data_IF_462812936812
#
_entry.id   IF_462812936812
#
_cell.length_a   1.000
_cell.length_b   1.000
_cell.length_c   1.000
_cell.angle_alpha   90.00
_cell.angle_beta   90.00
_cell.angle_gamma   90.00
#
_symmetry.space_group_name_H-M   'P 1'
#
loop_
_entity.id
_entity.type
_entity.pdbx_description
1 polymer ?
#
# COMPACT_ATOMS: atom_id res chain seq x y z
N UNK A 1 3.46 -24.64 -32.21
CA UNK A 1 4.50 -23.67 -32.17
C UNK A 1 3.54 -22.00 -32.37
N UNK A 2 2.84 -21.65 -31.42
CA UNK A 2 1.87 -20.75 -31.62
C UNK A 2 1.96 -20.04 -30.38
N UNK A 3 2.57 -20.84 -29.18
CA UNK A 3 2.47 -19.94 -27.60
C UNK A 3 4.07 -19.36 -27.27
N UNK A 4 5.19 -19.59 -28.07
CA UNK A 4 6.36 -18.67 -27.66
C UNK A 4 6.24 -17.35 -27.88
N UNK A 5 5.34 -16.87 -29.39
CA UNK A 5 5.49 -15.41 -29.86
C UNK A 5 4.96 -14.58 -28.24
N UNK A 6 3.90 -14.88 -27.34
CA UNK A 6 3.17 -14.54 -26.96
C UNK A 6 4.49 -13.89 -25.46
N UNK A 7 5.47 -14.89 -25.47
CA UNK A 7 6.11 -14.68 -24.56
C UNK A 7 7.05 -13.42 -24.81
N UNK A 8 7.33 -12.84 -25.85
CA UNK A 8 8.17 -11.81 -26.54
C UNK A 8 8.05 -10.73 -26.90
N UNK A 9 6.60 -10.31 -25.81
CA UNK A 9 5.47 -9.40 -25.96
C UNK A 9 5.80 -8.57 -24.56
N UNK A 10 6.82 -9.60 -23.27
CA UNK A 10 7.12 -9.17 -22.52
C UNK A 10 8.63 -8.60 -22.66
N UNK A 11 9.36 -8.44 -23.26
CA UNK A 11 10.43 -7.66 -23.39
C UNK A 11 10.74 -5.83 -24.09
N UNK A 12 9.18 -5.86 -24.53
CA UNK A 12 9.21 -4.78 -25.07
C UNK A 12 8.14 -3.53 -25.83
N UNK A 13 7.74 -2.96 -24.13
CA UNK A 13 7.15 -1.72 -24.32
C UNK A 13 6.72 -1.54 -22.94
N UNK A 14 7.58 -0.29 -22.66
CA UNK A 14 6.92 0.85 -21.80
C UNK A 14 5.67 1.88 -22.24
N UNK A 15 4.47 1.14 -21.96
CA UNK A 15 3.45 2.56 -22.53
C UNK A 15 2.98 3.24 -21.23
N UNK A 16 4.08 4.05 -20.54
CA UNK A 16 3.36 4.92 -19.32
C UNK A 16 2.36 5.65 -19.08
N UNK A 17 1.09 5.24 -18.72
CA UNK A 17 -0.06 5.79 -18.23
C UNK A 17 0.10 6.40 -17.03
N UNK A 18 0.95 7.25 -17.00
CA UNK A 18 1.14 8.33 -15.76
C UNK A 18 -0.11 8.80 -15.46
N UNK A 19 -0.32 9.53 -14.16
CA UNK A 19 -1.07 9.95 -13.53
C UNK A 19 -0.92 11.28 -14.25
N UNK A 20 -1.69 12.41 -14.37
CA UNK A 20 -1.64 13.57 -15.26
C UNK A 20 -0.77 14.63 -14.47
N UNK A 21 0.25 14.23 -14.27
CA UNK A 21 1.85 15.19 -14.26
C UNK A 21 2.01 15.89 -15.45
N UNK A 22 2.07 17.77 -15.08
CA UNK A 22 2.50 18.10 -16.07
C UNK A 22 3.73 17.85 -17.19
N UNK A 23 3.51 17.42 -18.37
CA UNK A 23 4.84 16.96 -19.12
C UNK A 23 5.76 17.92 -19.41
N UNK A 24 5.23 19.06 -18.75
CA UNK A 24 6.80 20.22 -19.06
C UNK A 24 7.57 20.38 -17.53
N UNK A 25 8.73 20.39 -17.79
CA UNK A 25 9.47 20.46 -16.31
C UNK A 25 10.66 21.17 -16.56
N UNK A 26 10.51 22.04 -15.47
CA UNK A 26 12.30 22.79 -15.57
C UNK A 26 13.37 22.86 -14.44
N UNK A 27 14.76 22.37 -14.84
CA UNK A 27 15.81 22.42 -14.22
C UNK A 27 16.12 23.07 -13.21
N UNK A 28 16.34 23.05 -11.96
CA UNK A 28 16.50 24.58 -11.02
C UNK A 28 17.81 24.09 -10.57
N UNK A 29 18.76 25.33 -11.41
CA UNK A 29 20.02 25.06 -10.28
C UNK A 29 20.03 25.38 -8.63
N UNK A 30 21.20 24.68 -8.62
CA UNK A 30 21.39 24.19 -7.00
C UNK A 30 21.41 26.30 -6.36
N UNK A 31 21.03 25.96 -5.03
CA UNK A 31 20.81 27.60 -4.52
C UNK A 31 21.37 27.48 -3.36
N UNK A 32 22.05 28.70 -2.20
CA UNK A 32 21.48 28.59 -0.91
C UNK A 32 20.47 29.61 -0.37
N UNK A 33 20.15 28.84 0.74
CA UNK A 33 18.69 29.11 1.08
C UNK A 33 19.41 30.31 2.11
N UNK A 34 18.59 31.68 2.96
CA UNK A 34 18.79 32.88 3.26
C UNK A 34 19.10 32.38 4.63
N UNK A 35 18.84 30.88 4.75
CA UNK A 35 19.24 30.24 6.43
C UNK A 35 20.79 29.61 6.40
N UNK A 36 21.45 29.43 5.23
CA UNK A 36 22.52 29.45 4.66
C UNK A 36 22.50 27.32 4.33
N UNK A 37 21.56 27.07 4.21
CA UNK A 37 21.32 25.48 3.44
C UNK A 37 21.71 25.56 1.91
N UNK A 38 22.56 24.87 1.58
CA UNK A 38 22.82 24.01 0.57
C UNK A 38 21.49 23.54 -0.20
N UNK A 39 20.67 23.86 -1.28
CA UNK A 39 19.77 23.12 -1.88
C UNK A 39 20.29 22.47 -3.49
N UNK A 40 20.51 21.06 -3.31
CA UNK A 40 21.20 21.01 -4.70
C UNK A 40 20.17 21.42 -5.58
N UNK A 41 20.44 21.00 -6.68
CA UNK A 41 19.80 21.44 -8.54
C UNK A 41 18.89 20.19 -8.31
N UNK A 42 17.87 20.23 -8.82
CA UNK A 42 16.56 19.16 -8.96
C UNK A 42 15.26 19.78 -10.21
N UNK A 43 14.86 18.83 -10.16
CA UNK A 43 13.79 19.19 -11.46
C UNK A 43 12.16 19.00 -10.69
N UNK A 44 11.53 20.65 -11.37
CA UNK A 44 10.17 20.82 -10.88
C UNK A 44 9.19 20.72 -11.96
N UNK A 45 8.06 20.92 -11.50
CA UNK A 45 7.18 20.78 -12.62
C UNK A 45 7.06 22.14 -13.16
N UNK A 46 6.96 22.85 -14.45
CA UNK A 46 7.05 23.85 -14.98
C UNK A 46 5.71 24.90 -13.98
N UNK A 47 5.89 26.00 -13.68
CA UNK A 47 5.04 27.19 -13.12
C UNK A 47 3.51 27.20 -13.72
N UNK A 48 2.34 27.10 -12.95
CA UNK A 48 1.05 27.23 -14.10
C UNK A 48 -0.01 27.31 -12.51
N UNK A 49 -0.79 27.88 -12.99
CA UNK A 49 -1.53 28.60 -11.74
C UNK A 49 -2.74 27.35 -11.39
N UNK A 50 -2.35 26.00 -11.19
CA UNK A 50 -3.24 24.99 -10.17
C UNK A 50 -1.38 24.05 -9.64
N UNK A 51 -2.31 23.49 -8.50
CA UNK A 51 -0.90 22.83 -7.90
C UNK A 51 -1.61 21.42 -8.60
N UNK A 52 -2.86 20.87 -8.93
CA UNK A 52 -2.77 19.57 -9.16
C UNK A 52 -2.19 18.60 -10.12
N UNK A 53 -1.45 19.00 -10.85
CA UNK A 53 -0.61 18.33 -11.75
C UNK A 53 0.92 18.77 -11.40
N UNK A 54 1.61 19.16 -10.62
CA UNK A 54 2.83 19.23 -9.57
C UNK A 54 2.97 17.96 -9.16
N UNK A 55 4.54 17.07 -9.21
CA UNK A 55 5.16 16.52 -8.65
C UNK A 55 4.77 16.17 -7.27
N UNK A 56 5.00 17.50 -6.46
CA UNK A 56 4.61 17.11 -4.90
C UNK A 56 3.36 17.19 -4.40
N UNK A 57 2.17 17.22 -5.31
CA UNK A 57 0.80 17.03 -5.12
C UNK A 57 0.38 15.49 -4.93
N UNK A 58 -0.43 15.52 -3.74
CA UNK A 58 -0.90 14.17 -3.49
C UNK A 58 -1.54 13.40 -4.50
N UNK A 59 -1.52 12.53 -4.72
CA UNK A 59 -2.01 11.21 -6.13
C UNK A 59 -1.02 11.65 -6.91
N UNK A 60 0.17 11.94 -7.35
CA UNK A 60 1.01 12.35 -8.18
C UNK A 60 2.45 12.25 -7.79
N UNK A 61 3.40 11.16 -8.37
CA UNK A 61 4.86 10.75 -7.72
C UNK A 61 5.76 11.48 -9.39
N UNK A 62 6.68 12.47 -8.27
CA UNK A 62 8.21 12.39 -8.93
C UNK A 62 8.91 11.55 -10.14
N UNK A 63 8.76 12.14 -11.31
CA UNK A 63 9.32 11.14 -11.94
C UNK A 63 11.06 11.10 -11.92
N UNK A 64 11.37 11.70 -11.12
CA UNK A 64 12.40 12.01 -11.22
C UNK A 64 13.92 11.33 -9.72
N UNK A 65 12.89 11.33 -9.02
CA UNK A 65 13.08 10.74 -7.69
C UNK A 65 12.27 9.51 -6.70
N UNK A 66 10.94 9.15 -7.66
CA UNK A 66 10.34 8.57 -7.22
C UNK A 66 9.30 8.88 -6.05
N UNK A 67 9.38 10.10 -5.98
CA UNK A 67 8.65 9.81 -4.13
C UNK A 67 7.05 10.67 -4.70
N UNK A 68 6.21 10.03 -3.94
CA UNK A 68 5.12 10.20 -3.97
C UNK A 68 4.49 11.76 -3.48
N UNK A 69 4.02 12.70 -4.07
CA UNK A 69 3.36 14.03 -3.95
C UNK A 69 2.59 14.25 -2.30
N UNK A 70 3.09 14.89 -1.45
CA UNK A 70 2.60 15.05 -0.21
C UNK A 70 1.55 16.62 -0.13
N UNK A 71 1.48 17.74 -1.00
CA UNK A 71 0.97 18.91 -1.21
C UNK A 71 -0.65 18.25 -1.34
N UNK A 72 -1.72 19.11 -0.65
CA UNK A 72 -3.00 18.88 -1.08
C UNK A 72 -3.36 19.89 -2.22
N UNK A 73 -4.33 18.82 -3.30
CA UNK A 73 -4.68 19.88 -4.04
C UNK A 73 -5.74 21.41 -3.59
N UNK A 74 -5.13 22.09 -4.66
CA UNK A 74 -5.80 23.66 -3.94
C UNK A 74 -7.32 23.59 -4.26
N UNK A 75 -8.50 23.87 -3.55
CA UNK A 75 -9.98 23.92 -4.02
C UNK A 75 -9.99 25.22 -4.66
N UNK A 76 -9.13 26.15 -5.56
CA UNK A 76 -9.30 27.13 -6.36
C UNK A 76 -9.55 26.64 -7.64
N UNK A 77 -10.78 26.27 -7.76
CA UNK A 77 -11.80 26.33 -8.92
C UNK A 77 -11.83 27.67 -9.19
N UNK A 78 -10.32 27.86 -10.36
CA UNK A 78 -11.01 29.35 -10.57
C UNK A 78 -12.21 28.93 -11.95
N UNK A 79 -13.24 29.43 -11.19
CA UNK A 79 -14.69 29.73 -11.86
C UNK A 79 -14.08 30.79 -13.07
N UNK A 80 -13.47 30.30 -14.60
CA UNK A 80 -13.61 31.30 -15.23
C UNK A 80 -15.35 31.58 -15.90
N UNK A 81 -16.23 32.39 -15.56
CA UNK A 81 -17.50 33.04 -15.64
C UNK A 81 -16.61 33.97 -16.20
N UNK A 82 -16.47 34.04 -17.57
CA UNK A 82 -16.91 34.76 -18.96
C UNK A 82 -18.19 36.05 -18.57
N UNK A 83 -18.22 36.52 -18.10
CA UNK A 83 -18.97 37.69 -17.69
C UNK A 83 -18.24 39.16 -18.61
N UNK A 84 -18.34 39.39 -19.43
CA UNK A 84 -18.32 40.46 -20.02
C UNK A 84 -19.27 40.97 -20.25
N UNK A 85 -18.97 42.62 -19.25
CA UNK A 85 -19.56 43.32 -18.65
C UNK A 85 -18.90 45.14 -19.51
N UNK A 86 -18.68 45.50 -20.26
CA UNK A 86 -18.03 47.02 -20.69
C UNK A 86 -18.72 47.90 -19.63
N UNK A 87 -17.50 48.54 -18.33
CA UNK A 87 -18.25 49.77 -18.39
C UNK A 87 -16.75 50.29 -18.02
N UNK A 88 -16.20 51.42 -18.38
CA UNK A 88 -15.10 52.12 -18.46
C UNK A 88 -15.59 53.17 -17.23
N UNK A 89 -14.37 53.43 -16.07
CA UNK A 89 -14.04 54.36 -15.54
C UNK A 89 -12.66 54.38 -15.31
N UNK A 90 -12.70 55.67 -15.28
CA UNK A 90 -10.70 56.02 -14.85
C UNK A 90 -10.68 56.41 -13.45
N UNK A 91 -9.07 56.33 -12.68
CA UNK A 91 -8.47 57.07 -12.29
C UNK A 91 -8.72 57.62 -11.02
N UNK A 92 -7.78 57.34 -9.71
CA UNK A 92 -7.15 58.22 -9.01
C UNK A 92 -7.57 58.05 -7.56
N UNK A 93 -6.94 57.69 -6.51
CA UNK A 93 -6.40 58.41 -5.43
C UNK A 93 -8.03 58.75 -4.58
N UNK A 94 -7.69 57.92 -3.40
CA UNK A 94 -7.18 58.50 -2.15
C UNK A 94 -7.67 57.91 -0.56
N UNK A 95 -6.66 58.03 0.08
CA UNK A 95 -6.75 57.85 1.79
C UNK A 95 -7.88 57.93 2.32
N UNK A 96 -8.22 57.03 2.98
CA UNK A 96 -9.83 57.36 4.17
C UNK A 96 -9.39 56.36 5.03
N UNK A 97 -8.63 56.21 6.47
CA UNK A 97 -9.28 55.64 7.68
C UNK A 97 -10.33 55.67 7.98
N UNK A 98 -11.17 54.15 8.37
CA UNK A 98 -12.35 54.61 9.18
C UNK A 98 -12.36 52.90 9.68
N UNK A 99 -12.65 51.84 10.87
CA UNK A 99 -13.52 51.50 11.31
C UNK A 99 -13.58 49.94 11.29
N UNK A 100 -12.78 49.00 11.69
CA UNK A 100 -14.22 48.34 12.64
C UNK A 100 -14.43 47.08 12.17
N UNK A 101 -14.26 45.84 11.64
CA UNK A 101 -14.52 45.25 11.77
C UNK A 101 -13.52 43.75 11.60
N UNK A 102 -13.22 43.49 13.09
CA UNK A 102 -12.92 42.47 13.54
C UNK A 102 -13.16 40.95 12.71
N UNK A 103 -12.92 41.00 11.64
CA UNK A 103 -13.15 39.39 10.95
C UNK A 103 -11.76 38.62 11.89
N UNK A 104 -12.80 37.96 12.91
CA UNK A 104 -12.58 36.48 13.38
C UNK A 104 -12.49 35.75 12.31
N UNK A 105 -11.12 35.63 11.62
CA UNK A 105 -10.50 34.49 11.14
C UNK A 105 -10.54 33.40 12.05
N UNK A 106 -11.83 32.60 11.93
CA UNK A 106 -11.70 31.00 12.14
C UNK A 106 -10.49 30.56 11.76
N UNK A 107 -9.42 30.67 12.74
CA UNK A 107 -8.08 29.65 12.06
C UNK A 107 -8.76 28.68 12.50
N UNK A 108 -9.14 27.47 11.90
CA UNK A 108 -8.75 26.16 11.24
C UNK A 108 -7.31 25.68 12.25
N UNK A 109 -7.22 25.38 13.33
CA UNK A 109 -6.13 24.72 14.12
C UNK A 109 -5.71 23.84 13.16
N UNK A 110 -4.88 23.74 12.32
CA UNK A 110 -4.25 23.10 11.65
C UNK A 110 -3.39 22.40 12.06
N UNK A 111 -2.82 20.63 11.87
CA UNK A 111 -1.89 20.06 12.64
C UNK A 111 -0.51 20.58 11.26
N UNK A 112 0.39 20.56 12.09
CA UNK A 112 1.78 20.88 11.44
C UNK A 112 3.10 20.27 11.81
N UNK A 113 3.92 20.54 11.02
CA UNK A 113 5.01 19.90 11.46
C UNK A 113 6.22 20.79 10.81
N UNK A 114 7.51 20.83 11.21
CA UNK A 114 8.28 21.23 10.79
C UNK A 114 10.08 20.69 11.40
N UNK A 115 10.81 20.66 10.43
CA UNK A 115 12.14 19.88 11.16
C UNK A 115 13.24 20.89 10.52
N UNK A 116 14.04 20.92 11.30
CA UNK A 116 15.70 21.39 11.52
C UNK A 116 16.74 20.18 11.90
N UNK A 117 18.18 20.59 11.79
CA UNK A 117 19.30 19.79 12.28
C UNK A 117 19.27 19.06 13.05
N UNK A 118 18.53 19.59 13.90
CA UNK A 118 18.52 19.31 15.30
C UNK A 118 17.68 18.09 15.51
N UNK A 119 16.13 18.15 14.93
CA UNK A 119 15.05 17.44 15.34
C UNK A 119 13.76 18.08 14.90
N UNK A 120 12.44 17.43 15.21
CA UNK A 120 11.76 18.42 14.66
C UNK A 120 10.48 19.08 15.56
N UNK A 121 10.00 20.01 15.29
CA UNK A 121 8.69 20.48 16.43
C UNK A 121 7.50 19.59 15.57
N UNK A 122 6.30 19.65 16.25
CA UNK A 122 4.80 19.11 16.14
C UNK A 122 4.07 20.01 17.11
N UNK A 123 2.96 20.45 15.86
CA UNK A 123 1.59 21.63 16.46
C UNK A 123 0.62 21.01 15.91
N UNK A 124 0.49 20.15 17.15
CA UNK A 124 -1.45 20.10 17.58
C UNK A 124 -2.35 21.31 18.09
N UNK A 125 -3.09 21.49 17.10
CA UNK A 125 -3.98 23.13 17.15
C UNK A 125 -3.09 24.17 17.50
N UNK A 126 -2.41 24.42 16.52
CA UNK A 126 -1.36 25.46 16.89
C UNK A 126 -0.73 25.26 18.40
N UNK A 127 -0.56 24.40 19.14
CA UNK A 127 0.77 24.18 20.51
C UNK A 127 1.58 23.31 19.90
N UNK A 128 2.99 23.89 20.23
CA UNK A 128 4.19 22.97 19.88
C UNK A 128 4.00 22.00 20.98
N UNK A 129 3.64 20.57 20.75
CA UNK A 129 3.51 19.33 21.71
C UNK A 129 4.54 18.49 21.64
N UNK A 130 4.92 17.54 22.60
CA UNK A 130 5.80 16.43 22.37
C UNK A 130 5.19 15.18 22.15
N UNK A 131 5.68 14.26 21.62
CA UNK A 131 5.36 13.33 20.69
C UNK A 131 6.61 11.97 20.20
N UNK A 132 6.18 11.16 21.12
CA UNK A 132 6.64 9.37 20.24
C UNK A 132 6.81 9.43 18.78
N UNK A 133 8.24 8.91 18.38
CA UNK A 133 8.31 8.82 16.87
C UNK A 133 8.72 7.12 16.67
N UNK A 134 8.89 6.99 15.47
CA UNK A 134 9.85 6.26 14.88
C UNK A 134 10.00 5.96 13.33
N UNK A 135 11.01 5.66 12.87
CA UNK A 135 11.82 6.29 11.27
C UNK A 135 10.64 5.11 10.56
N UNK A 136 10.34 5.65 9.63
CA UNK A 136 9.97 4.83 8.69
C UNK A 136 10.66 4.92 6.87
N UNK A 137 11.72 4.57 6.61
CA UNK A 137 12.37 5.27 5.79
C UNK A 137 12.81 6.26 6.18
N UNK A 138 13.08 7.26 4.84
CA UNK A 138 12.82 8.62 4.69
C UNK A 138 12.13 9.40 5.84
N UNK A 139 11.26 8.80 6.14
CA UNK A 139 9.55 9.69 6.43
C UNK A 139 9.99 9.32 8.21
N UNK A 140 9.23 10.37 8.70
CA UNK A 140 9.30 9.87 10.37
C UNK A 140 7.35 9.83 10.44
N UNK A 141 7.60 8.70 11.61
CA UNK A 141 5.30 8.11 11.87
C UNK A 141 5.83 8.92 13.31
N UNK A 142 4.79 10.09 13.98
CA UNK A 142 4.86 10.42 15.41
C UNK A 142 3.64 10.40 15.36
N UNK A 143 3.68 10.10 17.05
CA UNK A 143 2.41 9.63 17.96
C UNK A 143 2.00 11.07 18.62
N UNK A 144 0.87 11.07 18.79
CA UNK A 144 0.20 12.82 19.84
C UNK A 144 -0.89 11.80 20.21
N UNK A 145 -1.73 11.78 21.78
CA UNK A 145 -2.48 11.49 22.28
C UNK A 145 -2.63 9.86 21.62
N UNK A 146 -3.84 9.84 20.76
CA UNK A 146 -4.64 8.61 20.35
C UNK A 146 -4.57 8.63 18.85
N UNK A 147 -3.73 9.52 18.16
CA UNK A 147 -3.42 9.94 16.53
C UNK A 147 -1.64 9.30 16.10
N UNK A 148 -1.43 9.32 15.03
CA UNK A 148 -0.89 9.58 14.65
C UNK A 148 -0.51 10.13 12.89
N UNK A 149 0.25 10.50 12.78
CA UNK A 149 1.00 10.67 11.77
C UNK A 149 2.67 11.37 11.30
N UNK A 150 2.12 10.76 9.75
CA UNK A 150 3.56 10.84 8.36
C UNK A 150 3.68 12.19 8.42
N UNK A 151 5.05 11.75 8.54
CA UNK A 151 6.16 13.23 8.04
C UNK A 151 6.54 13.00 7.08
N UNK A 152 6.18 13.13 5.88
CA UNK A 152 6.95 13.01 4.39
C UNK A 152 7.94 13.54 4.38
N UNK A 153 9.47 12.66 3.80
CA UNK A 153 10.25 12.87 3.56
C UNK A 153 11.16 13.68 4.38
N UNK A 154 10.66 13.36 6.09
CA UNK A 154 11.35 14.01 7.25
C UNK A 154 12.84 13.99 6.87
N UNK A 155 13.25 12.93 6.71
CA UNK A 155 15.18 13.10 6.29
C UNK A 155 15.68 14.20 5.50
N UNK A 156 14.98 14.37 4.55
CA UNK A 156 15.35 15.15 3.44
C UNK A 156 14.79 16.77 3.81
N UNK A 157 14.07 16.96 4.53
CA UNK A 157 13.06 18.50 4.86
C UNK A 157 13.77 19.18 6.15
N UNK A 158 14.87 19.42 6.18
CA UNK A 158 15.34 20.04 7.68
C UNK A 158 15.60 21.47 7.52
N UNK A 159 14.78 22.36 7.05
CA UNK A 159 14.76 23.31 6.76
C UNK A 159 13.78 24.03 7.03
N UNK A 160 13.23 24.22 8.41
CA UNK A 160 12.74 24.62 9.13
C UNK A 160 11.29 25.22 8.83
N UNK A 161 10.76 24.87 7.42
CA UNK A 161 9.46 25.26 7.10
C UNK A 161 8.30 24.45 6.95
N UNK A 162 7.15 24.88 7.67
CA UNK A 162 5.82 24.40 8.35
C UNK A 162 5.30 23.42 7.12
N UNK A 163 4.77 22.41 7.23
CA UNK A 163 4.38 21.30 6.41
C UNK A 163 2.65 20.20 7.22
N UNK A 164 1.87 19.71 6.67
CA UNK A 164 1.30 19.58 6.95
C UNK A 164 1.69 17.99 7.05
N UNK A 165 1.25 16.41 8.22
CA UNK A 165 1.66 15.78 8.24
C UNK A 165 0.45 14.85 7.29
N UNK A 166 0.51 13.78 7.32
CA UNK A 166 -0.83 13.15 6.33
C UNK A 166 -0.85 12.08 7.83
N UNK A 167 -2.15 11.98 7.72
CA UNK A 167 -2.96 11.60 9.06
C UNK A 167 -3.03 9.88 9.23
N UNK A 168 -2.59 9.14 9.71
CA UNK A 168 -2.35 7.50 9.66
C UNK A 168 -3.51 7.28 10.42
N UNK A 169 -4.16 6.25 10.31
CA UNK A 169 -5.24 5.36 10.81
C UNK A 169 -4.34 4.16 12.46
N UNK A 170 -5.04 4.64 13.31
CA UNK A 170 -4.54 4.31 14.39
C UNK A 170 -5.50 3.41 15.28
N UNK A 171 -5.10 2.13 16.53
CA UNK A 171 -5.97 1.44 16.84
C UNK A 171 -5.23 1.16 18.64
N UNK A 172 -6.24 0.83 19.38
CA UNK A 172 -5.77 0.13 20.61
C UNK A 172 -6.98 -0.94 20.94
N UNK A 173 -6.69 -1.50 22.11
CA UNK A 173 -7.80 -2.84 22.54
C UNK A 173 -7.41 -3.13 24.02
N UNK A 174 -8.59 -3.06 24.75
CA UNK A 174 -8.80 -3.61 26.24
C UNK A 174 -10.06 -4.62 26.66
N UNK A 175 -9.28 -5.25 26.89
CA UNK A 175 -10.68 -6.73 26.37
C UNK A 175 -10.94 -6.82 25.33
N UNK A 176 -12.18 -7.26 25.50
CA UNK A 176 -12.71 -7.56 23.76
C UNK A 176 -13.20 -6.31 22.76
N UNK A 177 -12.87 -4.82 23.29
CA UNK A 177 -13.49 -4.05 22.37
C UNK A 177 -11.77 -3.51 21.60
N UNK A 178 -11.97 -2.93 20.48
CA UNK A 178 -10.98 -2.18 19.69
C UNK A 178 -11.84 -0.67 19.79
N UNK A 179 -10.69 0.33 19.51
CA UNK A 179 -10.82 2.06 19.50
C UNK A 179 -9.80 2.11 18.75
N UNK A 180 -11.08 2.47 17.11
CA UNK A 180 -10.30 2.82 15.83
C UNK A 180 -10.22 4.65 15.99
N UNK A 181 -8.92 4.89 15.28
CA UNK A 181 -8.62 6.37 14.94
C UNK A 181 -8.24 6.84 14.14
N UNK A 182 -9.04 7.96 13.48
CA UNK A 182 -8.92 8.43 12.28
C UNK A 182 -8.69 9.15 11.39
N UNK A 183 -8.04 10.51 11.36
CA UNK A 183 -7.92 11.89 11.08
C UNK A 183 -8.51 12.36 12.15
N UNK A 184 -8.44 12.60 13.31
CA UNK A 184 -8.64 12.98 14.59
C UNK A 184 -10.00 12.52 15.23
N UNK A 185 -10.39 11.59 14.79
CA UNK A 185 -11.45 11.08 15.17
C UNK A 185 -11.56 9.73 15.60
N UNK A 186 -12.93 9.09 16.49
CA UNK A 186 -13.20 7.47 16.99
C UNK A 186 -13.89 7.33 15.87
N UNK A 187 -13.45 6.41 15.11
CA UNK A 187 -14.65 6.20 13.95
C UNK A 187 -14.84 4.68 13.93
N UNK A 188 -14.80 3.80 15.50
CA UNK A 188 -15.14 2.67 15.68
C UNK A 188 -15.96 2.22 15.34
N UNK A 189 -17.68 3.30 15.89
CA UNK A 189 -18.33 2.81 15.80
C UNK A 189 -19.21 3.32 13.81
N UNK A 190 -18.15 3.37 13.27
CA UNK A 190 -18.66 3.41 11.87
C UNK A 190 -17.86 2.35 11.36
N UNK A 191 -17.30 1.53 11.73
CA UNK A 191 -16.74 0.30 11.09
C UNK A 191 -17.09 -1.31 10.93
N UNK A 192 -17.30 -1.84 10.06
CA UNK A 192 -17.37 -3.09 10.09
C UNK A 192 -16.13 -4.08 10.26
N UNK A 193 -15.84 -5.47 10.97
CA UNK A 193 -14.83 -6.15 11.40
C UNK A 193 -14.79 -7.17 10.90
N UNK A 194 -13.97 -8.17 10.60
CA UNK A 194 -13.67 -9.81 10.29
C UNK A 194 -12.25 -10.11 10.73
N UNK A 195 -12.31 -11.35 11.39
CA UNK A 195 -11.08 -11.90 11.75
C UNK A 195 -10.29 -12.29 10.28
N UNK A 196 -8.90 -12.32 10.36
CA UNK A 196 -8.24 -13.09 9.77
C UNK A 196 -6.94 -13.51 10.75
N UNK A 197 -6.59 -14.68 11.05
CA UNK A 197 -6.20 -15.63 12.05
C UNK A 197 -5.91 -14.63 13.22
N UNK A 198 -4.84 -14.56 13.63
CA UNK A 198 -4.99 -13.61 14.76
C UNK A 198 -4.87 -11.88 15.00
N UNK A 199 -4.99 -11.66 13.65
CA UNK A 199 -5.05 -9.81 13.46
C UNK A 199 -6.90 -9.85 13.31
N UNK A 200 -7.41 -8.41 13.54
CA UNK A 200 -8.91 -7.96 13.22
C UNK A 200 -8.79 -7.24 11.94
N UNK A 201 -9.49 -7.64 10.47
CA UNK A 201 -9.50 -6.30 9.41
C UNK A 201 -11.20 -5.71 10.07
N UNK A 202 -10.44 -4.35 10.18
CA UNK A 202 -11.83 -3.11 9.98
C UNK A 202 -11.50 -2.86 8.54
N UNK A 203 -13.09 -2.52 8.12
CA UNK A 203 -13.73 -1.73 7.24
C UNK A 203 -14.24 -0.52 7.15
N UNK A 204 -13.67 0.84 6.64
CA UNK A 204 -14.34 1.66 6.99
C UNK A 204 -14.74 2.42 5.08
N UNK A 205 -16.39 1.99 4.91
CA UNK A 205 -16.28 2.45 3.29
C UNK A 205 -15.65 1.44 2.28
N UNK A 206 -14.81 2.04 1.66
CA UNK A 206 -14.06 1.22 0.45
C UNK A 206 -12.46 1.23 1.23
N UNK A 207 -11.93 1.44 2.31
CA UNK A 207 -10.82 1.62 3.30
C UNK A 207 -11.14 -0.09 3.88
N UNK A 208 -9.84 -0.35 3.71
CA UNK A 208 -9.38 -1.91 5.03
C UNK A 208 -8.38 -1.54 5.45
N UNK A 209 -8.11 -1.22 7.02
CA UNK A 209 -7.47 -1.87 7.95
C UNK A 209 -7.06 -3.02 8.59
N UNK A 210 -5.58 -3.26 8.87
CA UNK A 210 -5.16 -4.58 9.39
C UNK A 210 -4.94 -4.03 10.87
N UNK A 211 -5.44 -4.42 12.16
CA UNK A 211 -4.84 -4.48 13.13
C UNK A 211 -4.30 -5.86 13.57
N UNK A 212 -2.83 -5.90 13.42
CA UNK A 212 -2.00 -6.48 13.74
C UNK A 212 -1.98 -7.41 14.87
N UNK A 213 -1.82 -8.51 15.18
CA UNK A 213 -1.82 -9.53 16.47
C UNK A 213 -3.24 -9.15 17.48
N UNK A 214 -4.39 -8.45 16.99
CA UNK A 214 -5.72 -8.11 17.55
C UNK A 214 -6.14 -8.63 18.57
N UNK A 215 -5.82 -10.18 18.59
CA UNK A 215 -6.12 -10.79 20.05
C UNK A 215 -4.85 -11.23 20.80
N UNK A 216 -3.99 -10.96 20.63
CA UNK A 216 -2.95 -10.91 21.70
C UNK A 216 -2.92 -9.40 21.85
N UNK A 217 -3.34 -8.39 21.46
CA UNK A 217 -2.79 -7.29 22.02
C UNK A 217 -3.63 -6.51 22.90
N UNK A 218 -4.00 -6.52 24.29
CA UNK A 218 -4.95 -6.23 24.80
C UNK A 218 -4.38 -5.40 25.94
N UNK A 219 -3.37 -4.60 25.79
CA UNK A 219 -2.92 -3.19 26.60
C UNK A 219 -2.54 -2.41 26.22
N UNK A 220 -3.78 -1.90 25.88
CA UNK A 220 -4.61 -0.57 25.50
C UNK A 220 -3.59 0.51 25.10
N UNK A 221 -2.33 -0.43 23.95
CA UNK A 221 -1.31 0.46 23.82
C UNK A 221 -1.89 1.49 22.05
N UNK A 222 -1.34 2.12 22.21
CA UNK A 222 -1.74 2.82 20.79
C UNK A 222 -0.74 2.05 19.26
N UNK A 223 -1.40 1.69 18.40
CA UNK A 223 -0.57 1.09 17.35
C UNK A 223 -1.10 1.49 15.69
N UNK A 224 -0.41 1.81 14.85
CA UNK A 224 -0.88 2.22 13.55
C UNK A 224 -1.83 0.50 12.88
N UNK A 225 -2.68 1.60 12.39
CA UNK A 225 -3.44 0.17 11.79
C UNK A 225 -3.00 0.23 9.83
N UNK A 226 -2.75 -1.26 9.53
CA UNK A 226 -2.27 -1.38 7.97
C UNK A 226 -3.19 -1.44 7.48
N UNK A 227 -2.76 -0.19 6.60
CA UNK A 227 -3.71 0.03 5.32
C UNK A 227 -3.69 -1.16 4.56
N UNK A 228 -4.75 -1.63 4.03
CA UNK A 228 -4.98 -2.86 3.27
C UNK A 228 -5.70 -2.53 1.79
N UNK A 229 -4.84 -3.33 0.62
CA UNK A 229 -6.07 -2.81 -0.69
C UNK A 229 -7.13 -3.60 -0.57
N UNK A 230 -8.12 -2.89 -1.31
CA UNK A 230 -8.98 -3.99 -1.12
C UNK A 230 -10.16 -4.12 -2.45
N UNK A 231 -10.73 -4.83 -2.77
CA UNK A 231 -11.41 -4.61 -4.54
C UNK A 231 -13.07 -5.28 -4.53
N UNK A 232 -13.92 -5.41 -5.03
CA UNK A 232 -14.85 -5.61 -5.30
C UNK A 232 -14.99 -5.75 -6.85
N UNK A 233 -16.12 -6.87 -7.37
CA UNK A 233 -16.30 -7.09 -8.63
C UNK A 233 -18.26 -7.50 -8.78
N UNK A 234 -18.40 -6.46 -9.87
CA UNK A 234 -20.33 -6.25 -9.98
C UNK A 234 -20.27 -7.72 -11.00
N UNK A 235 -19.47 -7.85 -11.64
CA UNK A 235 -20.09 -8.61 -12.54
C UNK A 235 -19.63 -8.60 -14.09
N UNK A 236 -19.27 -7.55 -14.60
CA UNK A 236 -18.61 -6.78 -15.48
C UNK A 236 -17.96 -5.67 -15.29
N UNK A 237 -17.16 -5.16 -14.70
CA UNK A 237 -16.03 -3.93 -13.84
C UNK A 237 -15.45 -4.52 -12.59
N UNK A 238 -14.38 -5.00 -12.62
CA UNK A 238 -13.51 -4.83 -11.06
C UNK A 238 -13.16 -3.84 -10.76
N UNK A 239 -13.51 -3.21 -9.46
CA UNK A 239 -12.95 -1.94 -8.63
C UNK A 239 -11.71 -2.56 -7.76
N UNK A 240 -10.84 -1.64 -7.74
CA UNK A 240 -9.62 -2.37 -7.02
C UNK A 240 -8.68 -0.35 -6.45
N UNK A 241 -9.26 -0.77 -5.00
CA UNK A 241 -8.78 0.73 -3.80
C UNK A 241 -7.56 0.41 -3.44
N UNK A 242 -6.73 1.64 -3.40
CA UNK A 242 -5.74 2.02 -2.58
C UNK A 242 -5.49 3.05 -1.76
N UNK A 243 -5.45 2.88 -0.39
CA UNK A 243 -6.19 3.69 0.23
C UNK A 243 -6.99 4.17 0.34
N UNK A 244 -8.29 3.66 -0.33
CA UNK A 244 -9.41 4.18 -0.68
C UNK A 244 -10.06 4.64 -1.81
N UNK A 245 -8.88 5.10 -2.30
CA UNK A 245 -8.91 5.43 -4.02
C UNK A 245 -8.68 4.87 -5.29
N UNK A 246 -10.46 5.03 -5.63
CA UNK A 246 -10.55 3.47 -6.66
C UNK A 246 -9.17 3.69 -8.16
N UNK A 247 -7.93 3.12 -7.83
CA UNK A 247 -6.92 3.13 -9.05
C UNK A 247 -7.43 1.90 -10.26
N UNK A 248 -8.59 1.02 -10.35
CA UNK A 248 -8.73 -0.05 -10.97
C UNK A 248 -8.56 0.29 -12.87
N UNK A 249 -8.76 1.92 -13.08
CA UNK A 249 -8.53 2.35 -14.67
C UNK A 249 -6.85 2.31 -14.65
N UNK A 250 -5.96 2.93 -13.58
CA UNK A 250 -4.60 3.04 -13.69
C UNK A 250 -3.67 1.73 -13.65
N UNK A 251 -4.44 -0.04 -13.43
CA UNK A 251 -3.55 -1.04 -13.20
C UNK A 251 -3.95 -2.04 -14.69
N UNK A 252 -2.53 -2.73 -14.90
CA UNK A 252 -2.93 -4.09 -15.40
C UNK A 252 -3.24 -5.25 -15.30
N UNK A 253 -3.43 -6.08 -15.46
CA UNK A 253 -4.30 -8.04 -15.28
C UNK A 253 -3.77 -8.68 -15.69
N UNK A 254 -3.71 -10.17 -15.18
CA UNK A 254 -3.50 -10.95 -15.69
C UNK A 254 -4.10 -12.26 -14.60
N UNK A 255 -4.96 -12.94 -15.58
CA UNK A 255 -5.38 -14.73 -14.87
C UNK A 255 -4.52 -15.44 -14.27
N UNK A 256 -4.77 -15.31 -12.59
CA UNK A 256 -4.06 -16.21 -12.02
C UNK A 256 -4.46 -17.41 -11.62
N UNK A 257 -4.92 -18.80 -12.55
CA UNK A 257 -5.89 -19.75 -11.58
C UNK A 257 -7.62 -19.14 -11.87
N UNK A 258 -7.84 -18.82 -10.35
CA UNK A 258 -9.14 -18.23 -9.76
C UNK A 258 -9.44 -16.65 -9.72
N UNK A 259 -7.73 -16.65 -9.50
CA UNK A 259 -7.65 -14.91 -8.51
C UNK A 259 -7.40 -14.12 -10.10
N UNK A 260 -7.10 -13.34 -9.74
CA UNK A 260 -6.73 -11.96 -10.54
C UNK A 260 -5.81 -11.41 -10.16
N UNK A 261 -4.56 -11.76 -10.59
CA UNK A 261 -3.13 -10.55 -10.20
C UNK A 261 -3.32 -8.87 -11.02
N UNK A 262 -3.16 -8.17 -10.20
CA UNK A 262 -3.59 -6.57 -10.46
C UNK A 262 -2.11 -5.89 -10.29
N UNK A 263 -1.45 -5.68 -11.16
CA UNK A 263 -0.29 -4.69 -11.14
C UNK A 263 -0.37 -2.88 -11.20
N UNK A 264 -0.15 -2.18 -9.98
CA UNK A 264 -0.36 -0.71 -9.77
C UNK A 264 0.83 -0.70 -9.41
N UNK A 265 1.39 0.55 -10.15
CA UNK A 265 2.79 1.26 -9.55
C UNK A 265 4.28 0.29 -9.60
N UNK A 266 5.16 0.08 -8.85
CA UNK A 266 5.87 -1.31 -8.50
C UNK A 266 5.81 -2.40 -7.53
N UNK A 267 4.17 -2.04 -7.47
CA UNK A 267 3.61 -3.26 -6.83
C UNK A 267 3.02 -4.47 -7.58
N UNK A 268 2.33 -5.70 -6.60
CA UNK A 268 1.41 -6.95 -7.40
C UNK A 268 0.92 -7.20 -6.28
N UNK A 269 -0.64 -6.93 -6.79
CA UNK A 269 -1.95 -7.45 -6.08
C UNK A 269 -2.53 -8.60 -6.64
N UNK A 270 -2.80 -9.88 -5.26
CA UNK A 270 -3.81 -11.16 -6.06
C UNK A 270 -4.86 -10.72 -5.37
N UNK A 271 -5.75 -10.91 -6.04
CA UNK A 271 -7.53 -10.26 -5.91
C UNK A 271 -8.07 -11.81 -5.63
N UNK A 272 -8.10 -12.51 -4.50
CA UNK A 272 -8.28 -13.61 -4.57
C UNK A 272 -10.01 -14.22 -4.87
N UNK A 273 -9.82 -15.58 -5.48
CA UNK A 273 -11.02 -16.11 -6.08
C UNK A 273 -11.88 -14.75 -6.79
N UNK A 274 -11.45 -14.14 -7.73
CA UNK A 274 -12.03 -13.19 -8.33
C UNK A 274 -13.22 -14.04 -9.08
N UNK A 275 -12.68 -14.88 -9.90
CA UNK A 275 -13.86 -14.91 -10.66
C UNK A 275 -15.25 -16.04 -10.37
N UNK A 276 -15.24 -15.91 -8.96
CA UNK A 276 -16.33 -16.72 -8.29
C UNK A 276 -16.58 -15.39 -7.38
N UNK A 277 -16.32 -14.56 -7.44
CA UNK A 277 -16.70 -13.76 -6.30
C UNK A 277 -17.49 -12.52 -7.11
N UNK A 278 -18.86 -12.33 -7.35
CA UNK A 278 -19.48 -11.76 -8.58
C UNK A 278 -20.73 -10.94 -7.38
N UNK A 279 -20.33 -10.86 -6.31
CA UNK A 279 -21.22 -10.23 -5.75
C UNK A 279 -21.26 -9.07 -5.04
N UNK A 280 -20.60 -7.93 -5.77
CA UNK A 280 -20.04 -6.91 -5.30
C UNK A 280 -19.67 -6.36 -4.13
N UNK A 281 -19.51 -7.55 -3.19
CA UNK A 281 -18.77 -7.54 -1.61
C UNK A 281 -17.46 -7.05 -1.87
N UNK A 282 -16.50 -6.03 -0.73
CA UNK A 282 -15.70 -5.33 -0.60
C UNK A 282 -14.61 -6.76 0.06
N UNK A 283 -13.43 -6.87 -0.82
CA UNK A 283 -13.02 -7.80 -0.49
C UNK A 283 -11.21 -7.29 -0.11
N UNK A 284 -10.23 -8.02 0.32
CA UNK A 284 -8.94 -7.45 0.34
C UNK A 284 -8.51 -7.95 -0.68
N UNK A 285 -7.51 -7.27 -0.96
CA UNK A 285 -6.51 -7.62 -1.93
C UNK A 285 -4.85 -8.14 -1.07
N UNK A 286 -4.33 -8.65 -1.39
CA UNK A 286 -2.58 -9.29 -1.30
C UNK A 286 -1.78 -8.58 -1.91
N UNK A 287 -0.68 -7.81 -1.16
CA UNK A 287 0.40 -7.59 -2.03
C UNK A 287 1.17 -8.65 -2.31
N UNK A 288 1.71 -8.62 -3.03
CA UNK A 288 2.83 -10.06 -3.20
C UNK A 288 4.19 -9.58 -2.42
N UNK A 289 5.16 -10.65 -2.05
CA UNK A 289 6.40 -10.79 -1.93
C UNK A 289 6.94 -10.54 -3.48
N UNK A 290 8.41 -9.51 -2.86
CA UNK A 290 9.35 -9.40 -3.89
C UNK A 290 10.42 -9.89 -3.39
N UNK A 291 11.22 -10.62 -4.56
CA UNK A 291 12.62 -11.26 -4.63
C UNK A 291 13.55 -10.84 -5.46
N UNK A 292 14.87 -10.85 -4.64
CA UNK A 292 16.16 -10.73 -6.02
C UNK A 292 16.88 -11.61 -5.75
N UNK A 293 18.23 -12.03 -6.63
CA UNK A 293 18.89 -12.66 -6.28
C UNK A 293 20.05 -12.43 -7.03
N UNK A 294 21.30 -12.71 -6.48
CA UNK A 294 23.04 -12.06 -6.91
C UNK A 294 23.56 -13.06 -6.17
N UNK A 295 24.33 -13.86 -7.28
CA UNK A 295 25.26 -15.01 -7.33
C UNK A 295 24.09 -15.89 -7.05
N UNK A 296 24.41 -17.38 -5.47
CA UNK A 296 23.57 -17.82 -4.87
C UNK A 296 22.42 -18.10 -3.97
N UNK A 297 22.50 -16.32 -3.94
CA UNK A 297 21.58 -15.94 -2.92
C UNK A 297 20.36 -15.28 -3.21
N UNK A 298 19.01 -15.53 -2.48
CA UNK A 298 18.08 -14.72 -2.92
C UNK A 298 18.01 -13.56 -1.17
N UNK A 299 17.24 -12.76 -2.02
CA UNK A 299 16.41 -11.94 -0.76
C UNK A 299 15.15 -12.03 -1.10
N UNK A 300 14.49 -11.96 0.05
CA UNK A 300 12.53 -12.02 -0.20
C UNK A 300 12.10 -11.18 0.72
N UNK A 301 11.15 -9.73 0.17
CA UNK A 301 10.79 -9.02 1.26
C UNK A 301 9.07 -9.11 0.90
N UNK A 302 8.30 -8.89 2.14
CA UNK A 302 6.80 -9.09 2.44
C UNK A 302 6.77 -6.99 2.87
N UNK A 303 5.52 -7.00 2.19
CA UNK A 303 5.40 -5.11 2.64
C UNK A 303 7.04 -4.36 2.50
N UNK A 304 7.74 -4.69 1.85
CA UNK A 304 9.19 -4.19 1.39
C UNK A 304 10.46 -4.76 2.65
N UNK A 305 9.60 -5.30 3.88
CA UNK A 305 10.40 -5.62 4.75
C UNK A 305 11.63 -7.05 4.34
N UNK A 306 12.96 -7.06 4.17
CA UNK A 306 13.43 -8.06 4.41
C UNK A 306 13.13 -9.35 5.34
N UNK A 307 13.26 -10.65 4.98
CA UNK A 307 12.57 -11.62 5.69
C UNK A 307 12.97 -12.69 5.22
N UNK A 308 14.50 -13.03 4.53
CA UNK A 308 14.65 -14.00 3.76
C UNK A 308 15.65 -14.85 5.08
N UNK A 309 15.88 -14.46 5.89
CA UNK A 309 16.65 -15.10 7.31
C UNK A 309 15.28 -15.65 7.95
N UNK A 310 14.45 -15.51 7.91
CA UNK A 310 13.04 -16.12 8.06
C UNK A 310 11.84 -17.36 7.36
N UNK A 311 12.91 -17.76 6.14
CA UNK A 311 12.29 -18.38 5.01
C UNK A 311 12.94 -19.80 4.80
N UNK A 312 12.01 -21.13 4.36
CA UNK A 312 13.12 -22.03 3.85
C UNK A 312 12.96 -21.93 2.86
N UNK A 313 13.34 -22.55 1.85
CA UNK A 313 13.23 -22.95 0.19
C UNK A 313 13.73 -24.36 0.16
N UNK A 314 13.16 -24.90 -1.10
CA UNK A 314 13.15 -25.74 -1.81
C UNK A 314 13.62 -25.40 -3.64
N UNK A 315 14.44 -26.95 -4.20
CA UNK A 315 13.71 -26.17 -5.77
C UNK A 315 12.96 -27.41 -6.36
N UNK A 316 12.11 -26.40 -7.17
CA UNK A 316 11.61 -27.03 -7.90
C UNK A 316 11.75 -27.15 -9.93
N UNK A 317 12.69 -27.82 -10.08
CA UNK A 317 13.43 -27.69 -11.64
C UNK A 317 13.87 -26.38 -11.69
N UNK A 318 13.56 -25.50 -12.39
CA UNK A 318 14.92 -24.10 -12.40
C UNK A 318 14.03 -23.21 -11.74
N UNK A 319 12.63 -23.19 -10.96
CA UNK A 319 12.38 -22.39 -10.18
C UNK A 319 12.73 -22.44 -8.74
N UNK A 320 12.54 -21.38 -7.83
CA UNK A 320 12.77 -21.59 -6.23
C UNK A 320 11.46 -21.56 -5.48
N UNK A 321 11.53 -22.47 -4.93
CA UNK A 321 10.04 -22.53 -3.89
C UNK A 321 10.34 -21.86 -2.42
N UNK A 322 9.77 -20.74 -1.79
CA UNK A 322 10.51 -20.25 -0.88
C UNK A 322 9.25 -20.10 0.57
N UNK A 323 9.15 -20.33 1.55
CA UNK A 323 8.21 -20.92 2.30
C UNK A 323 8.67 -19.37 3.65
N UNK A 324 7.29 -19.03 4.20
CA UNK A 324 7.36 -18.09 4.71
C UNK A 324 6.05 -18.53 5.65
N UNK A 325 6.18 -18.56 6.87
CA UNK A 325 5.01 -19.34 7.77
C UNK A 325 4.55 -20.30 7.57
N UNK A 326 3.05 -20.71 7.24
CA UNK A 326 2.19 -21.64 6.29
C UNK A 326 2.06 -20.69 5.10
N UNK A 327 2.60 -19.66 4.47
CA UNK A 327 2.62 -19.05 2.90
C UNK A 327 4.05 -19.80 2.73
N UNK A 328 3.51 -20.47 0.82
CA UNK A 328 4.45 -20.84 -0.46
C UNK A 328 4.48 -19.93 -1.21
N UNK A 329 5.73 -19.31 -1.71
CA UNK A 329 6.11 -19.02 -3.10
C UNK A 329 6.37 -19.71 -3.69
N UNK A 330 6.52 -18.98 -5.16
CA UNK A 330 7.43 -19.62 -6.45
C UNK A 330 8.03 -18.57 -6.76
N UNK A 331 9.71 -18.44 -6.90
CA UNK A 331 10.58 -17.41 -7.44
C UNK A 331 10.76 -17.71 -8.94
N UNK A 332 9.61 -17.76 -9.68
CA UNK A 332 10.24 -18.16 -11.34
C UNK A 332 11.39 -17.67 -11.75
N UNK A 333 11.70 -18.94 -12.59
CA UNK A 333 13.19 -18.98 -12.97
C UNK A 333 14.41 -18.63 -12.34
N UNK A 334 14.05 -18.84 -10.95
CA UNK A 334 15.49 -18.45 -9.86
C UNK A 334 16.87 -19.23 -10.53
N UNK A 335 17.07 -20.21 -11.00
CA UNK A 335 18.19 -20.45 -11.26
C UNK A 335 19.13 -20.00 -12.42
N UNK A 336 18.41 -19.02 -13.07
CA UNK A 336 18.90 -18.28 -14.10
C UNK A 336 18.49 -16.90 -14.08
N UNK A 337 17.84 -16.28 -12.89
CA UNK A 337 17.52 -14.34 -12.75
C UNK A 337 18.74 -14.12 -11.84
N UNK A 338 20.15 -13.81 -12.04
CA UNK A 338 21.18 -13.75 -10.60
C UNK A 338 21.41 -12.22 -11.32
N UNK A 339 21.05 -11.34 -11.83
CA UNK A 339 21.40 -10.05 -12.51
C UNK A 339 20.78 -8.54 -11.24
N UNK A 340 19.83 -9.46 -9.73
CA UNK A 340 20.08 -8.50 -8.74
C UNK A 340 18.71 -7.64 -9.13
N UNK A 341 17.70 -7.89 -10.33
CA UNK A 341 16.56 -7.14 -10.54
C UNK A 341 15.22 -7.62 -9.37
N UNK A 342 14.90 -6.53 -8.93
CA UNK A 342 13.71 -6.97 -8.13
C UNK A 342 12.59 -7.91 -8.80
N UNK A 343 11.98 -9.05 -8.46
CA UNK A 343 10.57 -9.77 -9.12
C UNK A 343 10.12 -9.83 -8.20
N UNK A 344 8.74 -10.26 -9.00
CA UNK A 344 7.48 -10.82 -7.73
C UNK A 344 7.40 -12.48 -7.32
N UNK A 345 7.42 -12.71 -5.97
CA UNK A 345 6.80 -14.12 -6.30
C UNK A 345 5.55 -14.51 -5.87
N UNK A 346 5.51 -15.65 -7.16
CA UNK A 346 3.99 -16.08 -7.06
C UNK A 346 3.32 -16.87 -5.83
N UNK A 347 1.95 -16.67 -5.29
CA UNK A 347 1.47 -17.60 -4.28
C UNK A 347 1.32 -18.66 -4.81
N UNK A 348 1.82 -20.14 -3.66
CA UNK A 348 1.52 -21.20 -4.44
C UNK A 348 0.25 -21.81 -2.91
N UNK A 349 -0.25 -22.87 -3.79
CA UNK A 349 -1.42 -23.40 -2.27
C UNK A 349 -0.34 -24.23 -1.32
N UNK A 350 -0.28 -24.23 -0.29
CA UNK A 350 0.75 -25.16 1.11
C UNK A 350 -0.03 -26.18 2.03
N UNK A 351 0.55 -27.08 2.26
CA UNK A 351 -0.10 -27.79 3.36
C UNK A 351 0.85 -28.40 4.43
N UNK A 352 0.13 -28.97 5.39
CA UNK A 352 1.06 -29.80 6.07
C UNK A 352 -0.12 -30.79 6.46
N UNK A 353 0.50 -31.84 8.02
CA UNK A 353 -0.04 -32.88 7.90
C UNK A 353 0.31 -32.91 9.24
N UNK A 354 -0.51 -33.51 10.68
CA UNK A 354 -0.20 -33.64 12.26
C UNK A 354 -1.18 -35.10 12.82
N UNK A 355 -0.74 -35.78 12.45
CA UNK A 355 -1.98 -37.61 13.12
C UNK A 355 -2.53 -37.35 11.62
N UNK A 356 -3.57 -37.53 11.65
CA UNK A 356 -4.69 -38.39 10.76
C UNK A 356 -5.40 -36.92 10.10
N UNK A 357 -4.76 -35.53 10.55
CA UNK A 357 -5.35 -34.27 10.01
C UNK A 357 -4.42 -33.72 8.90
N UNK A 358 -5.21 -33.12 7.77
CA UNK A 358 -4.07 -32.30 6.91
C UNK A 358 -4.67 -31.00 7.09
N UNK A 359 -3.82 -29.94 7.11
CA UNK A 359 -4.05 -28.63 6.86
C UNK A 359 -3.55 -28.03 5.28
N UNK A 360 -4.50 -27.46 4.92
CA UNK A 360 -4.50 -26.79 3.31
C UNK A 360 -4.31 -25.44 3.56
N UNK A 361 -3.56 -24.68 2.72
CA UNK A 361 -4.03 -22.89 2.79
C UNK A 361 -3.76 -22.68 1.22
N UNK A 362 -3.75 -21.84 1.30
CA UNK A 362 -4.25 -20.68 0.01
C UNK A 362 -4.39 -19.55 0.22
N UNK A 363 -3.15 -18.35 -0.43
CA UNK A 363 -3.42 -17.20 -0.42
C UNK A 363 -3.27 -17.00 1.39
N UNK A 364 -2.48 -17.66 1.91
CA UNK A 364 -2.38 -17.45 3.87
C UNK A 364 -3.58 -17.93 4.29
N UNK A 365 -4.93 -18.51 4.06
CA UNK A 365 -5.71 -18.73 4.66
C UNK A 365 -5.93 -20.27 4.37
N UNK A 366 -6.37 -20.85 6.00
CA UNK A 366 -6.37 -22.25 6.44
C UNK A 366 -8.07 -22.64 5.63
N UNK A 367 -8.25 -24.02 4.84
CA UNK A 367 -9.18 -23.77 3.98
C UNK A 367 -9.72 -25.32 3.97
N UNK A 368 -9.04 -25.94 5.09
CA UNK A 368 -9.25 -27.37 4.96
C UNK A 368 -10.85 -27.96 5.14
N UNK A 369 -11.11 -27.09 6.23
CA UNK A 369 -13.00 -27.33 6.11
C UNK A 369 -13.71 -26.96 5.38
N UNK A 370 -13.34 -26.20 4.13
CA UNK A 370 -13.67 -25.95 3.03
C UNK A 370 -13.65 -27.22 1.81
N UNK A 371 -12.69 -27.97 2.10
CA UNK A 371 -12.28 -28.64 1.15
C UNK A 371 -13.11 -30.48 1.60
N UNK A 372 -13.03 -31.33 -0.12
CA UNK A 372 -13.50 -32.72 0.41
C UNK A 372 -11.95 -33.30 -0.18
N UNK A 373 -11.68 -34.72 0.36
CA UNK A 373 -10.58 -35.36 -0.11
C UNK A 373 -11.19 -36.63 -0.99
N UNK A 374 -9.94 -37.26 -0.85
CA UNK A 374 -10.08 -38.65 -1.43
C UNK A 374 -8.74 -38.88 -1.84
N UNK A 375 -8.25 -40.74 -1.09
CA UNK A 375 -6.99 -41.19 -1.31
C UNK A 375 -6.48 -41.39 -2.79
N UNK A 376 -5.59 -41.11 -3.45
CA UNK A 376 -4.66 -42.04 -4.23
C UNK A 376 -3.12 -42.73 -3.99
N UNK A 377 -2.95 -44.07 -3.88
CA UNK A 377 -1.96 -44.39 -3.58
C UNK A 377 -1.43 -43.43 -1.94
N UNK A 378 -0.34 -42.98 -1.86
CA UNK A 378 0.25 -42.42 -0.58
C UNK A 378 -0.21 -41.17 -1.04
N UNK A 379 -0.84 -40.51 -1.70
CA UNK A 379 -1.45 -39.10 -1.50
C UNK A 379 -2.61 -38.91 -1.46
N UNK A 380 -3.19 -37.84 -0.86
CA UNK A 380 -4.58 -37.02 -1.02
C UNK A 380 -4.44 -36.05 -1.59
N UNK A 381 -5.88 -36.63 -2.44
CA UNK A 381 -6.36 -35.86 -3.52
C UNK A 381 -6.76 -35.06 -2.87
N UNK A 382 -7.00 -33.23 -2.82
CA UNK A 382 -7.89 -32.40 -1.75
C UNK A 382 -8.17 -31.42 -3.29
N UNK A 383 -9.77 -31.26 -2.92
CA UNK A 383 -10.57 -31.01 -3.92
C UNK A 383 -11.01 -29.21 -3.00
N UNK A 384 -11.21 -28.05 -3.61
CA UNK A 384 -11.61 -26.98 -3.28
C UNK A 384 -11.63 -26.25 -4.86
N UNK A 385 -13.03 -25.99 -4.48
CA UNK A 385 -13.96 -24.42 -5.59
C UNK A 385 -13.84 -25.61 -7.38
N UNK A 386 -13.99 -26.80 -7.65
CA UNK A 386 -13.56 -27.49 -8.63
C UNK A 386 -12.28 -27.90 -9.22
N UNK A 387 -11.14 -27.54 -8.30
CA UNK A 387 -9.57 -27.67 -8.13
C UNK A 387 -9.41 -28.73 -7.17
N UNK A 388 -8.51 -29.59 -7.96
CA UNK A 388 -7.81 -30.67 -7.45
C UNK A 388 -6.56 -30.70 -7.02
N UNK A 389 -6.11 -30.54 -5.55
CA UNK A 389 -4.64 -30.20 -5.02
C UNK A 389 -4.32 -32.07 -4.53
N UNK A 390 -2.83 -31.87 -5.00
CA UNK A 390 -2.50 -33.51 -5.02
C UNK A 390 -0.98 -32.44 -3.17
N UNK A 391 -1.17 -33.40 -2.20
CA UNK A 391 -0.95 -33.86 -1.35
C UNK A 391 0.23 -34.79 -1.16
N UNK A 392 1.36 -34.91 -2.13
CA UNK A 392 2.16 -35.81 -2.67
C UNK A 392 2.83 -36.51 -1.37
N UNK A 393 2.16 -38.15 -1.17
CA UNK A 393 2.78 -39.24 -0.32
C UNK A 393 2.29 -38.50 1.47
N UNK A 394 1.14 -37.67 1.65
CA UNK A 394 0.39 -37.12 2.75
C UNK A 394 0.64 -39.05 3.41
N UNK A 395 0.14 -40.18 3.10
CA UNK A 395 0.33 -41.20 3.91
C UNK A 395 1.33 -40.88 5.15
N UNK A 396 2.55 -41.02 4.76
CA UNK A 396 3.74 -41.22 5.01
C UNK A 396 4.56 -39.61 5.73
N UNK A 397 4.27 -38.29 5.56
CA UNK A 397 4.52 -37.11 6.01
C UNK A 397 3.23 -37.17 7.30
N UNK A 398 4.18 -37.34 8.33
CA UNK A 398 2.97 -36.77 9.35
C UNK A 398 4.11 -35.96 10.37
N UNK A 399 4.82 -35.11 9.86
CA UNK A 399 5.87 -34.36 10.69
C UNK A 399 5.57 -32.91 11.13
N UNK A 400 3.88 -32.02 10.34
CA UNK A 400 3.30 -30.72 10.64
C UNK A 400 4.21 -29.92 9.78
N UNK A 401 5.20 -30.29 9.17
CA UNK A 401 6.32 -29.47 8.05
C UNK A 401 4.91 -29.03 7.00
N UNK A 402 5.20 -27.66 6.50
CA UNK A 402 4.46 -27.05 5.35
C UNK A 402 5.32 -27.31 3.72
N UNK A 403 4.64 -27.66 2.97
CA UNK A 403 4.63 -28.09 2.01
C UNK A 403 3.87 -27.52 0.52
N UNK A 404 4.60 -27.64 -0.23
CA UNK A 404 3.38 -26.73 -1.36
C UNK A 404 2.91 -28.44 -1.99
N UNK A 405 1.39 -28.05 -2.49
CA UNK A 405 0.60 -28.67 -2.88
C UNK A 405 0.76 -28.78 -4.41
N UNK A 406 0.91 -29.66 -5.30
CA UNK A 406 0.58 -29.74 -6.48
C UNK A 406 -0.73 -29.70 -7.28
N UNK A 407 -0.22 -29.00 -8.32
CA UNK A 407 -1.97 -29.05 -9.08
C UNK A 407 -2.70 -30.28 -9.40
N UNK A 408 -3.67 -30.83 -9.74
CA UNK A 408 -4.15 -31.93 -9.70
C UNK A 408 -4.23 -31.70 -11.22
N UNK A 409 -4.53 -32.77 -12.17
CA UNK A 409 -5.02 -32.88 -13.53
C UNK A 409 -6.65 -32.68 -13.66
#
# INVERSE_FOLDING_TARGET
>A
MKNLVTLLYFILCPILLVAQVNSTHVYVNGYYKSNGTYVSGHYRTSPNSTNRDNFSTIGNVNPYTGKSGWITPDNNTYDYTYTNTYSNHSTNSSNSNNSGYTSNSSYSYKTEWKASETGYNFYYKGNNVSTTNEWKGNDLVVYYDNYAYLLPDYGDNKDGIKREPLPLATWKSTGDSYYFYYNENSIANETTNDWFGDDLMVFNGNHAYLLEDYKLRKDGKIRLARNIPTWKYDGKSYYFYVDGESVANKTENLVYGNDLLVEYKEDVYLLPNFYNEKNNSLKTAIELPKWTSTGNSYHFYINDNSVGNKTRNEWLGDNLIVYFETNGYILPDYKNQKDGKMRIALPIPTWSSKGDSYYFYLNGESIANKTSNKWNGNDLIVTYQGKDYILENYKNLKDGKIRFAKYGN
#
